data_IF_263984080334
#
_entry.id   IF_263984080334
#
_cell.length_a   1.000
_cell.length_b   1.000
_cell.length_c   1.000
_cell.angle_alpha   90.00
_cell.angle_beta   90.00
_cell.angle_gamma   90.00
#
_symmetry.space_group_name_H-M   'P 1'
#
loop_
_entity.id
_entity.type
_entity.pdbx_description
1 polymer ?
#
# COMPACT_ATOMS: atom_id res chain seq x y z
N UNK A 1 -14.06 -28.61 -56.86
CA UNK A 1 -13.26 -28.25 -55.45
C UNK A 1 -13.03 -29.88 -54.92
N UNK A 2 -11.82 -30.55 -55.00
CA UNK A 2 -11.33 -31.83 -54.72
C UNK A 2 -11.74 -31.62 -53.47
N UNK A 3 -11.60 -33.46 -52.92
CA UNK A 3 -12.00 -33.21 -51.16
C UNK A 3 -10.31 -32.79 -50.58
N UNK A 4 -9.67 -33.37 -51.17
CA UNK A 4 -7.94 -32.27 -50.46
C UNK A 4 -8.29 -30.80 -50.22
N UNK A 5 -9.49 -30.05 -51.21
CA UNK A 5 -8.91 -28.80 -50.94
C UNK A 5 -10.03 -28.49 -49.94
N UNK A 6 -11.23 -29.31 -49.50
CA UNK A 6 -11.61 -28.93 -48.80
C UNK A 6 -11.64 -29.40 -47.28
N UNK A 7 -10.90 -30.58 -47.25
CA UNK A 7 -9.93 -30.84 -45.97
C UNK A 7 -9.06 -29.48 -45.39
N UNK A 8 -8.28 -29.08 -46.55
CA UNK A 8 -7.26 -28.19 -46.39
C UNK A 8 -7.91 -26.53 -45.73
N UNK A 9 -9.30 -26.38 -46.27
CA UNK A 9 -10.17 -25.23 -45.81
C UNK A 9 -10.32 -25.38 -44.99
N UNK A 10 -11.47 -26.28 -44.44
CA UNK A 10 -11.12 -26.99 -42.98
C UNK A 10 -10.06 -27.30 -41.95
N UNK A 11 -8.82 -27.73 -42.61
CA UNK A 11 -7.64 -27.71 -41.33
C UNK A 11 -6.86 -26.40 -41.27
N UNK A 12 -6.88 -25.73 -42.62
CA UNK A 12 -6.74 -24.28 -42.51
C UNK A 12 -7.29 -23.15 -41.67
N UNK A 13 -8.13 -23.57 -41.18
CA UNK A 13 -8.86 -22.60 -40.06
C UNK A 13 -8.90 -23.10 -39.05
N UNK A 14 -8.10 -24.13 -38.69
CA UNK A 14 -7.32 -24.16 -37.51
C UNK A 14 -5.73 -24.35 -37.51
N UNK A 15 -5.30 -23.96 -38.21
CA UNK A 15 -3.82 -23.70 -38.06
C UNK A 15 -3.16 -22.25 -37.32
N UNK A 16 -2.53 -22.23 -36.95
CA UNK A 16 -1.81 -20.83 -36.82
C UNK A 16 -0.27 -21.16 -37.16
N UNK A 17 -0.10 -20.03 -38.41
CA UNK A 17 0.91 -20.06 -39.18
C UNK A 17 2.29 -19.58 -38.23
N UNK A 18 3.35 -19.64 -37.40
CA UNK A 18 4.25 -18.90 -37.13
C UNK A 18 5.31 -17.97 -38.31
N UNK A 19 4.59 -16.43 -37.40
CA UNK A 19 5.02 -15.84 -38.48
C UNK A 19 6.12 -14.89 -37.55
N UNK A 20 7.44 -14.41 -38.31
CA UNK A 20 8.07 -13.31 -37.56
C UNK A 20 7.64 -11.73 -38.06
N UNK A 21 8.20 -11.34 -36.92
CA UNK A 21 6.83 -10.10 -37.17
C UNK A 21 8.14 -8.32 -37.34
N UNK A 22 7.59 -7.82 -38.10
CA UNK A 22 8.22 -6.35 -37.89
C UNK A 22 7.59 -5.29 -38.04
N UNK A 23 8.37 -3.88 -37.55
CA UNK A 23 7.17 -2.16 -37.32
C UNK A 23 6.46 -2.62 -36.30
N UNK A 24 5.92 -1.21 -36.18
CA UNK A 24 5.23 -0.87 -35.05
C UNK A 24 4.01 -0.91 -34.98
N UNK A 25 3.43 0.06 -35.71
CA UNK A 25 2.22 0.57 -35.77
C UNK A 25 1.52 -0.26 -37.44
N UNK A 26 2.23 -0.20 -38.39
CA UNK A 26 2.13 -1.47 -39.52
C UNK A 26 3.14 -2.55 -39.36
N UNK A 27 1.92 -3.56 -39.05
CA UNK A 27 3.37 -4.87 -38.49
C UNK A 27 3.37 -5.96 -39.60
N UNK A 28 4.44 -6.08 -39.78
CA UNK A 28 4.68 -7.17 -41.30
C UNK A 28 5.04 -8.14 -40.67
N UNK A 29 4.13 -9.54 -40.83
CA UNK A 29 4.47 -10.62 -40.91
C UNK A 29 4.53 -11.40 -41.77
N UNK A 30 5.67 -12.22 -41.55
CA UNK A 30 6.37 -12.72 -42.51
C UNK A 30 6.23 -14.82 -42.17
N UNK A 31 5.97 -15.35 -43.07
CA UNK A 31 5.93 -16.60 -42.51
C UNK A 31 7.52 -17.17 -42.13
N UNK A 32 7.34 -18.25 -40.84
CA UNK A 32 8.39 -18.77 -41.15
C UNK A 32 8.45 -19.81 -42.05
N UNK A 33 9.82 -20.73 -42.16
CA UNK A 33 9.96 -21.61 -42.95
C UNK A 33 9.48 -22.99 -43.13
N UNK A 34 9.00 -23.20 -44.16
CA UNK A 34 7.96 -24.47 -44.30
C UNK A 34 5.94 -24.32 -44.19
N UNK A 35 6.33 -22.85 -44.33
CA UNK A 35 4.80 -22.34 -44.48
C UNK A 35 4.20 -22.08 -45.71
N UNK A 36 2.83 -22.62 -46.08
CA UNK A 36 2.26 -21.95 -47.51
C UNK A 36 2.35 -20.76 -47.67
N UNK A 37 2.55 -20.52 -49.03
CA UNK A 37 2.95 -18.71 -49.81
C UNK A 37 1.58 -18.66 -49.75
N UNK A 38 0.48 -17.84 -49.15
CA UNK A 38 -0.70 -17.66 -49.81
C UNK A 38 -0.32 -16.59 -51.09
N UNK A 39 -1.42 -16.34 -51.69
CA UNK A 39 -1.30 -15.38 -53.07
C UNK A 39 -2.48 -14.63 -52.56
N UNK A 40 -3.65 -14.83 -51.43
CA UNK A 40 -4.71 -13.91 -51.18
C UNK A 40 -4.88 -13.81 -49.82
N UNK A 41 -5.30 -12.68 -49.00
CA UNK A 41 -6.13 -13.49 -47.80
C UNK A 41 -7.37 -13.56 -47.96
N UNK A 42 -8.19 -14.75 -47.48
CA UNK A 42 -8.95 -15.13 -47.17
C UNK A 42 -9.85 -15.26 -45.84
N UNK A 43 -10.73 -16.35 -45.47
CA UNK A 43 -10.70 -16.41 -43.98
C UNK A 43 -9.95 -17.64 -43.97
N UNK A 44 -8.89 -16.93 -42.89
CA UNK A 44 -7.86 -18.08 -42.40
C UNK A 44 -7.46 -18.24 -41.08
N UNK A 45 -6.86 -19.38 -40.87
CA UNK A 45 -6.51 -19.72 -39.39
C UNK A 45 -5.36 -18.10 -38.84
N UNK A 46 -5.20 -18.43 -37.98
CA UNK A 46 -3.70 -17.73 -37.11
C UNK A 46 -2.86 -17.55 -37.29
N UNK A 47 -2.33 -16.37 -37.30
CA UNK A 47 -0.92 -15.36 -37.72
C UNK A 47 -0.88 -15.21 -36.09
N UNK A 48 0.84 -16.11 -35.72
CA UNK A 48 1.21 -16.47 -34.33
C UNK A 48 2.75 -15.43 -34.63
N UNK A 49 2.68 -14.67 -34.02
CA UNK A 49 4.17 -14.22 -33.84
C UNK A 49 4.57 -13.51 -32.49
N UNK A 50 5.66 -13.08 -32.38
CA UNK A 50 6.07 -11.93 -31.27
C UNK A 50 6.28 -10.58 -31.59
N UNK A 51 5.60 -9.65 -31.01
CA UNK A 51 6.00 -8.97 -31.22
C UNK A 51 7.58 -7.76 -31.25
N UNK A 52 7.76 -6.68 -32.08
CA UNK A 52 9.20 -6.61 -31.75
C UNK A 52 9.04 -4.88 -31.76
N UNK A 53 8.12 -4.49 -31.47
CA UNK A 53 8.03 -2.83 -30.62
C UNK A 53 6.59 -3.23 -30.36
N UNK A 54 6.28 -1.97 -28.98
CA UNK A 54 5.20 -1.76 -28.68
C UNK A 54 4.20 -0.85 -30.11
N UNK A 55 2.84 -0.91 -29.54
CA UNK A 55 2.01 0.08 -30.87
C UNK A 55 2.07 1.15 -30.01
N UNK A 56 2.00 2.49 -30.48
CA UNK A 56 2.47 4.19 -30.35
C UNK A 56 0.72 4.90 -31.00
N UNK A 57 -0.17 4.05 -31.68
CA UNK A 57 -1.07 4.21 -32.67
C UNK A 57 -2.12 3.12 -33.43
N UNK A 58 -2.83 3.55 -34.31
CA UNK A 58 -3.89 2.97 -34.41
C UNK A 58 -2.66 1.81 -35.81
N UNK A 59 -3.30 0.34 -35.00
CA UNK A 59 -2.79 -0.99 -35.40
C UNK A 59 -2.74 -1.20 -36.90
N UNK A 60 -2.55 -1.65 -37.97
CA UNK A 60 -2.68 -2.84 -39.14
C UNK A 60 -1.59 -3.63 -39.24
N UNK A 61 -1.88 -4.59 -40.03
CA UNK A 61 -0.88 -5.86 -40.37
C UNK A 61 -1.22 -6.50 -41.74
N UNK A 62 -0.06 -7.04 -42.10
CA UNK A 62 0.06 -7.54 -43.45
C UNK A 62 0.50 -8.67 -43.22
N UNK A 63 0.31 -9.64 -43.93
CA UNK A 63 0.84 -10.82 -44.57
C UNK A 63 1.97 -11.60 -45.48
N UNK A 64 3.11 -11.78 -45.88
CA UNK A 64 4.00 -11.91 -46.83
C UNK A 64 3.44 -10.78 -47.54
N UNK A 65 3.18 -9.38 -47.72
CA UNK A 65 3.05 -8.73 -48.75
C UNK A 65 2.13 -8.19 -49.60
N UNK A 66 0.60 -8.99 -48.80
CA UNK A 66 -0.96 -9.58 -49.62
C UNK A 66 -1.32 -8.09 -49.34
N UNK A 67 -0.94 -6.68 -48.86
CA UNK A 67 -1.42 -5.22 -48.51
C UNK A 67 -1.71 -5.30 -46.56
N UNK A 68 -1.84 -3.99 -46.06
CA UNK A 68 -1.95 -4.18 -44.69
C UNK A 68 -3.54 -3.97 -44.70
N UNK A 69 -3.83 -4.06 -43.59
CA UNK A 69 -5.45 -4.39 -43.20
C UNK A 69 -5.40 -4.17 -41.54
N UNK A 70 -6.79 -3.30 -41.47
CA UNK A 70 -7.07 -2.62 -40.04
C UNK A 70 -7.07 -3.80 -39.07
N UNK A 71 -6.33 -4.12 -37.96
CA UNK A 71 -6.25 -5.03 -36.61
C UNK A 71 -7.10 -4.12 -35.88
N UNK A 72 -8.45 -5.21 -35.29
CA UNK A 72 -9.64 -5.11 -34.10
C UNK A 72 -9.81 -5.83 -32.99
N UNK A 73 -9.59 -5.35 -32.29
CA UNK A 73 -10.09 -6.09 -30.83
C UNK A 73 -11.61 -6.94 -31.35
N UNK A 74 -11.74 -8.17 -30.43
CA UNK A 74 -12.39 -9.54 -30.69
C UNK A 74 -14.07 -8.81 -30.35
N UNK A 75 -14.33 -8.01 -30.25
CA UNK A 75 -15.24 -6.53 -30.69
C UNK A 75 -15.73 -6.99 -31.94
N UNK A 76 -14.48 -6.94 -33.20
CA UNK A 76 -14.72 -6.72 -34.13
C UNK A 76 -15.02 -5.14 -34.99
N UNK A 77 -15.18 -4.39 -34.11
CA UNK A 77 -15.33 -3.25 -34.56
C UNK A 77 -14.33 -2.10 -33.64
N UNK A 78 -13.71 -2.13 -32.53
CA UNK A 78 -12.99 -1.28 -32.20
C UNK A 78 -11.23 -1.95 -32.79
N UNK A 79 -10.90 -0.55 -33.60
CA UNK A 79 -9.26 -0.89 -33.82
C UNK A 79 -8.13 -0.99 -32.76
N UNK A 80 -7.30 -1.71 -33.08
CA UNK A 80 -6.39 -2.09 -31.95
C UNK A 80 -5.54 -0.65 -32.43
N UNK A 81 -5.19 -0.08 -30.80
CA UNK A 81 -4.39 1.55 -31.12
C UNK A 81 -2.97 1.45 -30.16
N UNK A 82 -2.99 2.32 -29.84
CA UNK A 82 -2.02 2.56 -28.68
C UNK A 82 -1.56 1.74 -27.57
N UNK A 83 -0.60 1.13 -27.51
CA UNK A 83 -0.53 0.16 -26.25
C UNK A 83 -1.27 -1.25 -26.56
N UNK A 84 -1.82 -1.75 -27.34
CA UNK A 84 -2.69 -3.08 -27.47
C UNK A 84 -1.49 -3.91 -28.06
N UNK A 85 -0.41 -3.77 -28.58
CA UNK A 85 0.46 -4.26 -29.14
C UNK A 85 2.02 -4.15 -28.36
N UNK A 86 2.12 -5.07 -27.22
CA UNK A 86 3.42 -4.71 -26.63
C UNK A 86 4.88 -5.43 -26.84
N UNK A 87 6.14 -5.28 -26.94
CA UNK A 87 7.41 -5.47 -27.49
C UNK A 87 7.20 -6.76 -26.60
N UNK A 88 8.46 -7.62 -27.21
CA UNK A 88 8.39 -9.23 -26.76
C UNK A 88 7.32 -10.39 -26.31
N UNK A 89 5.86 -9.96 -26.23
CA UNK A 89 4.52 -10.34 -26.47
C UNK A 89 4.31 -11.36 -27.56
N UNK A 90 3.46 -12.32 -27.10
CA UNK A 90 3.09 -13.30 -28.47
C UNK A 90 1.60 -12.99 -28.62
N UNK A 91 1.19 -12.99 -29.88
CA UNK A 91 0.07 -12.68 -30.61
C UNK A 91 -0.36 -13.73 -31.53
N UNK A 92 -2.39 -14.30 -31.67
CA UNK A 92 -2.51 -14.30 -32.96
C UNK A 92 -3.72 -13.47 -33.67
N UNK A 93 -2.93 -13.13 -34.88
CA UNK A 93 -4.09 -12.34 -35.49
C UNK A 93 -4.99 -12.83 -36.26
N UNK A 94 -6.06 -13.02 -36.60
CA UNK A 94 -6.87 -13.68 -37.30
C UNK A 94 -7.71 -13.22 -38.69
N UNK A 95 -7.25 -13.29 -39.68
CA UNK A 95 -8.22 -12.85 -40.81
C UNK A 95 -9.34 -13.21 -41.21
N UNK A 96 -10.42 -11.95 -41.40
CA UNK A 96 -11.78 -12.15 -41.80
C UNK A 96 -12.15 -10.84 -42.44
N UNK A 97 -12.71 -11.50 -44.14
CA UNK A 97 -12.77 -10.91 -44.76
C UNK A 97 -14.29 -9.93 -44.22
N UNK A 98 -14.78 -10.04 -43.88
CA UNK A 98 -16.32 -9.33 -43.37
C UNK A 98 -16.10 -8.46 -42.75
N UNK A 99 -15.15 -7.77 -41.95
CA UNK A 99 -14.52 -6.97 -41.34
C UNK A 99 -14.53 -5.95 -42.11
N UNK A 100 -14.51 -4.57 -41.95
CA UNK A 100 -14.16 -2.96 -42.72
C UNK A 100 -15.10 -2.93 -43.85
N UNK A 101 -16.42 -3.46 -43.62
CA UNK A 101 -17.49 -3.49 -44.88
C UNK A 101 -17.27 -4.44 -45.47
N UNK A 102 -16.65 -5.45 -45.72
CA UNK A 102 -16.07 -6.61 -46.75
C UNK A 102 -14.50 -6.52 -47.51
N UNK A 103 -13.74 -5.68 -46.70
CA UNK A 103 -12.28 -5.39 -47.50
C UNK A 103 -11.45 -5.71 -46.43
N UNK A 104 -12.12 -6.76 -45.86
CA UNK A 104 -11.18 -7.49 -44.69
C UNK A 104 -10.89 -6.77 -43.60
N UNK A 105 -9.87 -7.70 -42.68
CA UNK A 105 -9.21 -7.17 -41.40
C UNK A 105 -9.01 -8.18 -40.32
N UNK A 106 -8.03 -7.81 -39.44
CA UNK A 106 -7.58 -8.59 -38.48
C UNK A 106 -8.38 -8.80 -36.97
N UNK A 107 -8.42 -9.06 -36.64
CA UNK A 107 -8.82 -10.05 -34.93
C UNK A 107 -7.76 -10.49 -34.34
N UNK A 108 -7.74 -9.31 -33.17
CA UNK A 108 -6.55 -9.61 -32.22
C UNK A 108 -7.19 -10.68 -30.83
N UNK A 109 -7.14 -11.89 -31.70
CA UNK A 109 -7.40 -13.51 -30.83
C UNK A 109 -6.85 -13.53 -29.35
N UNK A 110 -5.83 -12.88 -28.96
CA UNK A 110 -4.69 -13.22 -27.72
C UNK A 110 -4.92 -11.83 -27.90
N UNK A 111 -4.95 -11.36 -26.71
CA UNK A 111 -4.78 -9.82 -26.29
C UNK A 111 -3.50 -10.32 -25.41
N UNK A 112 -2.72 -9.43 -25.71
CA UNK A 112 -0.98 -10.00 -24.90
C UNK A 112 -0.76 -9.38 -23.78
N UNK A 113 -1.85 -8.66 -23.47
CA UNK A 113 -1.87 -8.80 -21.73
C UNK A 113 -1.71 -10.50 -21.61
N UNK A 114 -0.87 -11.27 -21.07
CA UNK A 114 -1.35 -12.28 -19.77
C UNK A 114 -2.05 -12.02 -19.17
N UNK A 115 -3.22 -12.49 -18.92
CA UNK A 115 -4.37 -11.99 -18.01
C UNK A 115 -3.37 -13.02 -16.68
N UNK A 116 -2.59 -11.89 -15.94
CA UNK A 116 -2.80 -11.81 -14.63
C UNK A 116 -4.15 -11.59 -14.71
N UNK A 117 -4.57 -12.61 -14.11
CA UNK A 117 -6.00 -12.15 -13.44
C UNK A 117 -5.09 -11.54 -12.23
N UNK A 118 -4.75 -10.22 -12.31
CA UNK A 118 -4.87 -9.34 -11.01
C UNK A 118 -6.25 -9.42 -10.29
N UNK A 119 -6.26 -9.60 -9.49
CA UNK A 119 -7.62 -8.83 -8.91
C UNK A 119 -7.50 -7.81 -8.75
N UNK A 120 -8.30 -6.88 -10.17
CA UNK A 120 -8.81 -5.56 -10.18
C UNK A 120 -8.97 -5.13 -8.94
N UNK A 121 -8.05 -4.46 -8.04
CA UNK A 121 -8.45 -3.55 -7.27
C UNK A 121 -7.49 -3.28 -5.87
N UNK A 122 -6.79 -4.26 -5.88
CA UNK A 122 -5.76 -3.94 -4.50
C UNK A 122 -4.09 -3.06 -5.30
N UNK A 123 -4.08 -2.25 -4.37
CA UNK A 123 -2.74 -1.65 -4.51
C UNK A 123 -1.42 -2.70 -4.09
N UNK A 124 -0.67 -3.24 -4.92
CA UNK A 124 0.45 -4.44 -4.33
C UNK A 124 1.78 -4.06 -3.27
N UNK A 125 2.23 -2.78 -3.58
CA UNK A 125 3.36 -2.55 -2.94
C UNK A 125 2.46 -1.83 -1.57
N UNK A 126 3.46 -1.69 -0.34
CA UNK A 126 3.56 -1.11 0.81
C UNK A 126 4.05 0.32 1.04
N UNK A 127 3.88 1.12 1.57
CA UNK A 127 4.21 2.31 1.91
C UNK A 127 5.42 2.00 3.29
N UNK A 128 6.52 2.77 3.18
CA UNK A 128 7.64 2.12 4.34
C UNK A 128 8.79 3.24 4.24
N UNK A 129 9.28 3.46 5.16
CA UNK A 129 10.95 4.87 5.38
C UNK A 129 11.79 4.07 5.08
N UNK A 130 11.85 2.57 4.54
CA UNK A 130 13.15 1.60 4.13
C UNK A 130 12.90 1.60 2.57
N UNK A 131 14.15 1.85 1.87
CA UNK A 131 14.27 1.75 0.71
C UNK A 131 14.19 0.16 0.61
N UNK A 132 13.37 -0.15 -1.11
CA UNK A 132 13.28 -1.54 -1.04
C UNK A 132 12.90 -2.53 -0.14
N UNK A 133 12.11 -2.34 0.92
CA UNK A 133 11.93 -2.93 2.19
C UNK A 133 10.94 -2.74 2.03
N UNK A 134 9.76 -3.27 1.91
CA UNK A 134 8.52 -3.03 2.49
C UNK A 134 7.76 -3.22 3.87
N UNK A 135 8.53 -4.42 4.23
CA UNK A 135 8.10 -4.40 5.91
C UNK A 135 9.12 -4.22 6.82
N UNK A 136 9.45 -3.14 7.31
CA UNK A 136 10.53 -2.61 8.08
C UNK A 136 10.19 -3.54 9.59
N UNK A 137 11.77 -3.79 10.24
CA UNK A 137 12.32 -4.49 10.76
C UNK A 137 13.28 -4.15 12.07
N UNK A 138 13.55 -2.90 10.88
CA UNK A 138 14.91 -2.10 12.49
C UNK A 138 14.09 -0.45 12.34
N UNK A 139 14.77 0.58 13.34
CA UNK A 139 14.33 1.31 13.91
C UNK A 139 14.51 2.55 12.34
N UNK A 140 13.62 3.33 12.06
CA UNK A 140 13.80 4.11 11.27
C UNK A 140 13.51 6.04 12.18
N UNK A 141 14.67 6.38 12.53
CA UNK A 141 14.18 7.41 13.74
C UNK A 141 14.03 8.81 12.87
N UNK A 142 14.64 8.86 11.37
CA UNK A 142 14.36 10.97 11.02
C UNK A 142 14.79 10.09 9.37
N UNK A 143 13.47 9.26 8.63
CA UNK A 143 13.36 9.09 7.64
C UNK A 143 13.13 10.51 6.62
N UNK A 144 13.58 10.80 5.47
CA UNK A 144 13.48 11.92 4.93
C UNK A 144 12.61 11.57 3.50
N UNK A 145 12.31 9.97 3.29
CA UNK A 145 11.72 9.81 1.96
C UNK A 145 10.61 8.63 2.77
N UNK A 146 9.29 9.01 1.69
CA UNK A 146 8.33 7.55 2.03
C UNK A 146 8.50 6.98 0.60
N UNK A 147 8.82 5.59 0.81
CA UNK A 147 8.86 4.66 -0.32
C UNK A 147 7.52 3.95 -0.15
N UNK A 148 7.10 3.89 -1.94
CA UNK A 148 6.20 2.53 -2.08
C UNK A 148 6.62 1.44 -2.61
N UNK A 149 6.95 0.64 -1.45
CA UNK A 149 7.95 -0.33 -2.31
C UNK A 149 7.12 -1.75 -2.75
N UNK A 150 7.36 -2.59 -3.38
CA UNK A 150 6.66 -3.58 -4.26
C UNK A 150 6.32 -4.55 -2.65
N UNK A 151 5.31 -5.27 -2.91
CA UNK A 151 5.32 -6.14 -1.66
C UNK A 151 4.36 -7.29 -2.07
N UNK A 152 3.02 -7.89 -2.76
CA UNK A 152 2.14 -8.83 -3.36
C UNK A 152 2.41 -8.31 -4.94
N UNK A 153 2.51 -7.37 -5.65
CA UNK A 153 3.04 -7.02 -6.57
C UNK A 153 3.84 -5.82 -7.39
N UNK A 154 3.68 -5.38 -8.39
CA UNK A 154 4.38 -4.27 -8.90
C UNK A 154 3.10 -3.28 -9.44
N UNK A 155 1.91 -3.49 -9.21
CA UNK A 155 1.09 -2.28 -10.10
C UNK A 155 -0.25 -1.74 -9.06
N UNK A 156 -0.25 -0.73 -8.99
CA UNK A 156 -1.28 0.05 -8.45
C UNK A 156 -2.57 0.73 -9.53
N UNK A 157 -3.60 0.26 -9.43
CA UNK A 157 -5.06 0.93 -10.33
C UNK A 157 -4.73 2.16 -9.75
N UNK A 158 -5.55 2.80 -11.21
CA UNK A 158 -5.48 4.33 -10.77
C UNK A 158 -6.43 4.76 -11.94
N UNK A 159 -7.38 5.90 -11.64
CA UNK A 159 -8.20 6.03 -12.70
C UNK A 159 -7.80 7.39 -13.23
N UNK A 160 -7.19 6.99 -14.82
CA UNK A 160 -6.89 8.29 -15.62
C UNK A 160 -7.82 9.14 -16.04
N UNK A 161 -9.34 9.56 -15.88
CA UNK A 161 -10.11 9.99 -16.24
C UNK A 161 -11.05 9.52 -17.01
N UNK A 162 -10.19 8.71 -17.47
CA UNK A 162 -11.62 8.04 -18.57
C UNK A 162 -11.59 6.14 -17.92
N UNK A 163 -10.69 5.75 -17.47
CA UNK A 163 -10.73 4.44 -17.21
C UNK A 163 -9.91 4.39 -15.97
N UNK A 164 -10.17 3.09 -15.60
CA UNK A 164 -9.38 2.72 -14.25
C UNK A 164 -8.12 1.45 -15.15
N UNK A 165 -6.94 1.35 -14.80
CA UNK A 165 -5.67 0.76 -15.19
C UNK A 165 -4.69 0.24 -13.98
N UNK A 166 -4.33 -0.70 -14.08
CA UNK A 166 -2.86 -1.22 -13.58
C UNK A 166 -1.95 -0.68 -14.13
N UNK A 167 -1.18 0.57 -13.21
CA UNK A 167 -0.15 0.85 -13.39
C UNK A 167 1.17 0.58 -13.02
N UNK A 168 2.25 0.25 -13.66
CA UNK A 168 3.61 -0.40 -12.85
C UNK A 168 3.65 0.62 -12.48
N UNK A 169 4.37 0.83 -10.82
CA UNK A 169 4.90 1.60 -10.08
C UNK A 169 6.13 1.61 -10.12
N UNK A 170 7.08 0.24 -10.46
CA UNK A 170 8.88 -0.22 -10.46
C UNK A 170 9.31 0.62 -12.10
N UNK A 171 10.46 0.34 -12.41
CA UNK A 171 11.07 0.87 -13.36
C UNK A 171 11.13 -0.69 -14.21
N UNK A 172 10.98 -1.71 -13.60
CA UNK A 172 10.97 -3.13 -14.35
C UNK A 172 10.27 -4.24 -13.30
N UNK A 173 10.25 -5.49 -13.67
CA UNK A 173 10.07 -6.32 -12.67
C UNK A 173 11.06 -6.89 -11.82
N UNK A 174 12.05 -6.40 -12.19
CA UNK A 174 12.90 -6.99 -10.89
C UNK A 174 13.41 -5.58 -9.68
N UNK A 175 12.77 -4.59 -10.03
CA UNK A 175 13.33 -3.96 -9.11
C UNK A 175 11.92 -3.96 -7.82
N UNK A 176 12.53 -3.58 -6.99
CA UNK A 176 12.08 -3.86 -5.57
C UNK A 176 12.11 -2.61 -5.27
N UNK A 177 12.46 -0.77 -5.47
CA UNK A 177 12.79 -0.03 -4.76
C UNK A 177 11.28 0.81 -5.01
N UNK A 178 10.70 0.80 -5.90
CA UNK A 178 9.39 1.32 -6.01
C UNK A 178 9.25 2.48 -6.50
N UNK A 179 8.37 3.28 -5.98
CA UNK A 179 8.09 4.97 -6.07
C UNK A 179 8.40 5.61 -4.73
N UNK A 180 9.70 6.60 -5.07
CA UNK A 180 9.88 7.08 -4.00
C UNK A 180 9.36 8.60 -3.60
N UNK A 181 8.88 9.46 -2.86
CA UNK A 181 8.70 10.72 -2.25
C UNK A 181 9.52 11.26 -0.95
N UNK A 182 11.06 12.18 -1.69
CA UNK A 182 11.12 12.83 -0.94
C UNK A 182 10.66 14.12 -0.65
N UNK A 183 11.13 13.85 1.18
CA UNK A 183 10.17 15.04 1.89
C UNK A 183 11.15 16.10 2.15
N UNK A 184 11.01 17.22 2.17
CA UNK A 184 11.36 18.84 2.52
C UNK A 184 11.00 19.27 3.12
N UNK A 185 11.22 20.55 3.37
CA UNK A 185 10.69 21.37 4.35
C UNK A 185 8.97 21.89 4.65
N UNK A 186 8.28 21.52 3.25
CA UNK A 186 7.23 21.70 3.24
C UNK A 186 6.06 20.83 3.65
N UNK A 187 6.53 20.13 3.69
CA UNK A 187 6.05 18.68 5.18
C UNK A 187 6.04 19.39 6.12
N UNK A 188 4.98 20.00 6.27
CA UNK A 188 5.06 20.66 7.84
C UNK A 188 5.25 19.65 9.05
N UNK A 189 5.88 19.78 10.51
CA UNK A 189 6.19 19.15 11.57
C UNK A 189 5.10 18.63 12.39
N UNK A 190 5.27 17.58 12.79
CA UNK A 190 4.02 17.37 13.28
C UNK A 190 2.60 16.95 12.56
N UNK A 191 2.35 16.77 11.26
CA UNK A 191 1.43 16.57 10.69
C UNK A 191 0.90 15.15 9.91
N UNK A 192 0.14 15.00 10.18
CA UNK A 192 -0.55 13.79 9.02
C UNK A 192 -0.97 14.35 7.69
N UNK A 193 -0.40 12.94 6.53
CA UNK A 193 -0.29 13.23 5.21
C UNK A 193 -0.97 11.79 4.91
N UNK A 194 -1.90 12.28 4.09
CA UNK A 194 -2.73 10.72 3.25
C UNK A 194 -1.48 10.50 1.82
N UNK A 195 -1.00 9.86 1.91
CA UNK A 195 -0.86 9.59 0.22
C UNK A 195 -1.38 8.52 -0.29
N UNK A 196 -1.16 9.09 -1.56
CA UNK A 196 -1.66 8.64 -2.98
C UNK A 196 -1.17 8.44 -4.05
N UNK A 197 -1.16 7.42 -4.97
CA UNK A 197 -0.93 7.22 -6.09
C UNK A 197 -1.55 7.88 -7.09
N UNK A 198 -1.07 8.34 -8.61
CA UNK A 198 -1.70 9.26 -9.24
C UNK A 198 -0.69 9.33 -10.16
N UNK A 199 -0.92 9.54 -11.78
CA UNK A 199 -1.01 9.90 -12.93
C UNK A 199 0.16 11.08 -13.26
N UNK A 200 0.87 11.59 -13.05
CA UNK A 200 1.96 12.56 -13.80
C UNK A 200 2.83 12.04 -15.07
N UNK A 201 2.20 12.95 -15.97
CA UNK A 201 2.55 12.94 -17.62
C UNK A 201 2.40 11.40 -17.95
N UNK A 202 1.54 10.81 -18.13
CA UNK A 202 1.31 9.59 -18.11
C UNK A 202 2.04 8.24 -17.20
N UNK A 203 2.87 8.53 -16.14
CA UNK A 203 3.61 7.84 -14.92
C UNK A 203 3.24 7.71 -13.83
N UNK A 204 3.09 6.39 -13.08
CA UNK A 204 2.10 6.79 -11.87
C UNK A 204 3.64 7.12 -10.81
N UNK A 205 3.03 8.40 -9.97
CA UNK A 205 3.60 8.69 -8.92
C UNK A 205 2.85 8.86 -7.87
N UNK A 206 4.08 9.24 -6.68
CA UNK A 206 3.47 9.12 -5.38
C UNK A 206 3.01 11.06 -5.23
N UNK A 207 1.83 11.25 -4.61
CA UNK A 207 1.21 12.44 -4.63
C UNK A 207 0.82 12.23 -3.12
N UNK A 208 1.00 13.98 -2.04
CA UNK A 208 0.24 14.11 -0.61
C UNK A 208 -0.30 15.05 -0.18
N UNK A 209 -1.46 14.34 0.53
CA UNK A 209 -2.68 15.70 1.15
C UNK A 209 -2.73 16.00 2.48
N UNK A 210 -1.98 16.89 2.86
CA UNK A 210 -1.93 17.62 4.41
C UNK A 210 -3.36 17.05 5.59
N UNK A 211 -3.84 16.46 6.23
CA UNK A 211 -4.41 16.77 6.96
C UNK A 211 -4.91 17.95 7.47
N UNK A 212 -5.66 18.41 7.70
CA UNK A 212 -6.76 19.46 8.82
C UNK A 212 -6.18 19.37 9.66
N UNK A 213 -6.30 18.63 10.59
CA UNK A 213 -5.89 18.48 11.96
C UNK A 213 -5.08 17.16 11.85
N UNK A 214 -4.83 16.49 13.59
CA UNK A 214 -4.12 15.12 13.47
C UNK A 214 -5.62 13.90 13.50
N UNK A 215 -6.58 14.62 14.18
CA UNK A 215 -7.97 13.93 13.35
C UNK A 215 -8.56 13.69 12.16
N UNK A 216 -8.08 15.21 11.59
CA UNK A 216 -9.53 15.10 10.26
C UNK A 216 -8.40 15.11 9.51
N UNK A 217 -9.17 14.10 8.15
CA UNK A 217 -8.60 14.74 6.78
C UNK A 217 -9.39 15.97 6.26
N UNK A 218 -7.90 16.53 5.37
CA UNK A 218 -8.40 17.86 4.75
C UNK A 218 -9.49 17.05 3.32
N UNK A 219 -9.35 15.93 2.78
CA UNK A 219 -10.38 15.74 1.92
C UNK A 219 -10.74 14.24 2.32
N UNK A 220 -12.58 13.63 2.44
CA UNK A 220 -12.57 12.76 2.18
C UNK A 220 -12.14 11.06 1.43
N UNK A 221 -12.23 10.16 1.69
CA UNK A 221 -12.12 9.16 0.55
C UNK A 221 -13.39 8.86 0.54
N UNK A 222 -13.24 7.68 -0.60
CA UNK A 222 -14.16 7.25 -1.58
C UNK A 222 -13.99 5.64 -2.09
N UNK A 223 -14.76 4.95 -2.11
CA UNK A 223 -14.74 3.65 -3.12
C UNK A 223 -14.91 4.03 -4.40
N UNK A 224 -14.13 4.06 -5.23
CA UNK A 224 -14.36 3.95 -6.59
C UNK A 224 -13.57 2.89 -7.46
N UNK A 225 -14.46 1.95 -8.06
CA UNK A 225 -14.00 0.79 -8.71
C UNK A 225 -13.18 -0.05 -7.79
N UNK A 226 -13.68 -0.24 -6.44
CA UNK A 226 -13.17 -1.37 -5.63
C UNK A 226 -12.23 -0.87 -4.76
N UNK A 227 -11.63 0.22 -4.60
CA UNK A 227 -10.70 0.72 -4.18
C UNK A 227 -10.83 2.31 -3.46
N UNK A 228 -10.01 2.70 -2.85
CA UNK A 228 -10.10 4.41 -2.21
C UNK A 228 -9.54 4.92 -2.69
N UNK A 229 -9.92 6.29 -3.27
CA UNK A 229 -9.65 7.28 -4.16
C UNK A 229 -10.13 8.61 -3.17
N UNK A 230 -9.13 9.49 -3.45
CA UNK A 230 -9.93 11.22 -2.82
C UNK A 230 -11.21 11.35 -3.31
N UNK A 231 -11.89 11.95 -2.29
CA UNK A 231 -13.48 11.93 -2.70
C UNK A 231 -14.12 13.65 -3.13
N UNK A 232 -12.81 14.17 -2.94
CA UNK A 232 -13.14 15.39 -3.40
C UNK A 232 -11.85 16.34 -4.10
N UNK A 233 -11.72 17.32 -5.09
CA UNK A 233 -10.49 18.03 -5.46
C UNK A 233 -9.37 18.27 -4.30
N UNK A 234 -8.17 18.11 -4.16
CA UNK A 234 -7.41 18.68 -3.30
C UNK A 234 -6.16 19.19 -3.74
N UNK A 235 -5.40 19.90 -3.10
CA UNK A 235 -3.90 20.17 -3.16
C UNK A 235 -3.33 19.36 -2.53
N UNK A 236 -2.77 18.76 -3.83
CA UNK A 236 -1.38 17.82 -3.50
C UNK A 236 -0.08 18.16 -3.57
N UNK A 237 0.48 17.84 -2.73
CA UNK A 237 2.48 17.64 -3.04
C UNK A 237 2.55 16.65 -3.53
N UNK A 238 3.73 17.04 -4.91
CA UNK A 238 4.48 16.02 -5.27
C UNK A 238 5.71 15.86 -4.67
N UNK A 239 6.30 17.08 -4.96
CA UNK A 239 7.84 17.94 -4.19
C UNK A 239 7.84 18.75 -3.26
N UNK A 240 8.97 19.00 -2.85
CA UNK A 240 8.68 19.66 -1.60
C UNK A 240 8.65 21.43 -2.34
N UNK A 241 8.88 21.63 -3.78
CA UNK A 241 8.30 22.28 -4.58
C UNK A 241 7.18 22.75 -5.23
N UNK A 242 6.66 21.42 -5.65
CA UNK A 242 5.54 21.16 -6.51
C UNK A 242 4.37 20.32 -5.74
N UNK A 243 3.44 21.61 -6.58
CA UNK A 243 1.99 21.20 -6.00
C UNK A 243 0.95 21.34 -6.87
N UNK A 244 -0.38 20.38 -7.20
CA UNK A 244 -1.39 20.89 -8.26
C UNK A 244 -2.24 20.40 -7.77
N UNK A 245 -3.59 20.19 -8.00
CA UNK A 245 -4.80 19.74 -8.31
C UNK A 245 -4.84 19.05 -8.89
N UNK A 246 -5.48 17.93 -7.38
CA UNK A 246 -5.62 16.44 -7.65
C UNK A 246 -6.86 16.35 -7.87
N UNK A 247 -7.39 15.96 -8.46
CA UNK A 247 -9.19 15.91 -8.66
C UNK A 247 -9.75 14.57 -8.67
N UNK A 248 -11.72 15.20 -8.49
CA UNK A 248 -11.70 13.58 -7.99
C UNK A 248 -11.42 12.54 -8.26
N UNK A 249 -11.59 11.27 -7.44
CA UNK A 249 -11.09 9.80 -8.33
C UNK A 249 -9.88 9.43 -8.81
N UNK A 250 -8.80 11.08 -9.00
CA UNK A 250 -7.87 10.80 -9.43
C UNK A 250 -6.51 10.13 -8.58
N UNK A 251 -6.63 10.42 -7.76
CA UNK A 251 -5.91 9.64 -6.61
C UNK A 251 -6.32 8.59 -5.76
N UNK A 252 -5.27 7.35 -6.21
CA UNK A 252 -5.64 5.88 -5.42
C UNK A 252 -4.82 5.91 -4.18
N UNK A 253 -5.71 5.65 -2.84
CA UNK A 253 -5.59 5.77 -1.71
C UNK A 253 -4.32 4.69 -1.52
N UNK A 254 -3.24 5.04 -0.53
CA UNK A 254 -2.66 4.07 -0.30
C UNK A 254 -2.62 3.87 1.26
N UNK A 255 -2.26 4.78 1.75
CA UNK A 255 -2.38 5.15 3.59
C UNK A 255 -1.75 6.48 3.89
N UNK A 256 -1.46 6.55 5.19
CA UNK A 256 -0.52 7.71 5.60
C UNK A 256 0.60 7.57 6.50
N UNK A 257 0.87 9.17 6.43
CA UNK A 257 2.41 8.94 7.37
C UNK A 257 2.30 9.84 8.05
N UNK A 258 2.95 10.65 9.09
CA UNK A 258 2.94 11.53 10.05
C UNK A 258 4.77 11.70 9.91
N UNK A 259 4.64 13.67 9.87
CA UNK A 259 6.03 14.10 9.88
C UNK A 259 6.44 13.83 11.74
N UNK A 260 7.61 13.95 12.01
CA UNK A 260 8.01 13.98 13.45
C UNK A 260 7.86 15.72 13.99
N UNK A 261 8.74 15.95 15.17
CA UNK A 261 8.44 17.66 15.09
C UNK A 261 9.61 18.51 14.36
N UNK A 262 10.41 17.94 13.10
CA UNK A 262 11.43 17.58 12.38
C UNK A 262 10.41 18.30 11.00
N UNK A 263 10.02 19.22 10.10
CA UNK A 263 9.19 19.45 9.24
C UNK A 263 10.36 18.46 8.13
N UNK A 264 9.78 17.57 7.14
CA UNK A 264 10.00 16.87 6.32
C UNK A 264 10.80 15.64 6.75
N UNK A 265 10.48 14.87 8.01
CA UNK A 265 10.85 14.08 8.55
C UNK A 265 9.99 13.01 9.19
N UNK A 266 10.27 11.93 9.05
CA UNK A 266 9.19 10.47 9.86
C UNK A 266 10.41 9.87 10.77
N UNK A 267 9.03 9.22 10.77
CA UNK A 267 9.91 7.95 11.78
C UNK A 267 9.23 6.91 12.07
N UNK A 268 9.92 5.36 12.26
CA UNK A 268 9.17 4.03 12.74
C UNK A 268 10.45 3.50 13.86
N UNK A 269 9.48 3.96 15.13
CA UNK A 269 10.76 3.01 16.39
C UNK A 269 9.61 2.23 16.97
N UNK A 270 10.19 1.15 17.25
CA UNK A 270 9.76 -0.51 17.55
C UNK A 270 9.22 -0.14 18.96
N UNK A 271 10.37 1.09 19.69
CA UNK A 271 10.65 1.39 21.49
C UNK A 271 11.86 0.60 21.60
N UNK A 272 11.73 0.48 23.12
CA UNK A 272 13.17 0.26 23.67
C UNK A 272 13.21 0.07 25.42
N UNK A 273 13.88 -0.15 25.68
CA UNK A 273 14.15 0.02 26.91
C UNK A 273 15.61 0.98 27.48
N UNK A 274 14.71 1.78 28.55
CA UNK A 274 16.08 2.54 29.34
C UNK A 274 14.95 3.10 30.75
N UNK A 275 15.48 3.87 31.55
CA UNK A 275 15.29 4.52 32.72
C UNK A 275 13.67 5.26 31.79
N UNK A 276 12.32 5.13 32.41
CA UNK A 276 11.53 6.01 32.13
C UNK A 276 10.78 4.96 31.04
N UNK A 277 11.39 4.30 30.30
CA UNK A 277 11.03 3.60 28.72
C UNK A 277 11.46 4.56 27.79
N UNK A 278 12.04 4.15 26.45
CA UNK A 278 12.16 4.73 25.13
C UNK A 278 10.94 4.37 24.68
N UNK A 279 10.01 5.45 24.12
CA UNK A 279 8.64 5.69 23.65
C UNK A 279 8.79 4.97 22.14
N UNK A 280 7.94 3.78 22.04
CA UNK A 280 7.73 3.70 20.37
C UNK A 280 6.92 4.64 19.46
N UNK A 281 7.20 4.69 18.06
CA UNK A 281 6.79 5.42 17.18
C UNK A 281 6.26 4.51 16.01
N UNK A 282 5.25 4.47 15.43
CA UNK A 282 4.40 3.99 14.27
C UNK A 282 4.00 4.86 13.32
N UNK A 283 4.45 6.27 12.52
CA UNK A 283 4.27 7.01 12.21
C UNK A 283 4.09 7.19 10.28
N UNK A 284 3.51 5.44 10.17
CA UNK A 284 3.11 5.11 8.93
C UNK A 284 2.33 4.09 8.87
N UNK A 285 0.82 4.36 7.76
CA UNK A 285 0.20 3.47 8.30
C UNK A 285 0.15 3.04 6.88
N UNK A 286 -0.19 1.63 6.61
CA UNK A 286 -0.75 1.32 5.00
C UNK A 286 -2.77 1.03 5.50
N UNK A 287 -2.73 1.32 4.18
CA UNK A 287 -4.27 1.08 4.07
C UNK A 287 -4.37 -0.54 3.54
N UNK A 288 -3.87 -0.75 2.65
CA UNK A 288 -3.74 -2.03 1.72
C UNK A 288 -2.58 -2.96 2.07
N UNK A 289 -2.78 -4.04 2.16
CA UNK A 289 -1.49 -5.29 2.42
C UNK A 289 -1.09 -4.55 3.47
N UNK A 290 -1.86 -4.93 4.93
CA UNK A 290 -1.36 -4.44 6.23
C UNK A 290 -0.64 -5.50 7.23
N UNK A 291 0.13 -5.35 7.60
CA UNK A 291 1.07 -6.90 8.45
C UNK A 291 0.98 -6.34 9.82
N UNK A 292 1.18 -7.21 10.68
CA UNK A 292 1.00 -7.22 12.08
C UNK A 292 2.55 -6.54 12.85
N UNK A 293 2.51 -5.69 13.35
CA UNK A 293 3.73 -5.05 14.06
C UNK A 293 3.43 -5.07 15.53
N UNK A 294 4.64 -5.44 16.18
CA UNK A 294 4.58 -5.01 17.40
C UNK A 294 5.86 -4.26 18.31
N UNK A 295 5.22 -3.27 19.07
CA UNK A 295 5.82 -2.34 19.53
C UNK A 295 6.24 -2.53 21.69
N UNK A 296 6.93 -2.36 21.71
CA UNK A 296 7.47 -2.78 23.31
C UNK A 296 7.92 -1.72 23.60
N UNK A 297 8.03 -0.89 25.27
CA UNK A 297 8.89 0.10 25.93
C UNK A 297 8.84 -0.92 26.78
N UNK A 298 10.19 -0.62 27.71
CA UNK A 298 10.08 -1.57 28.98
C UNK A 298 10.84 -0.13 29.70
N UNK A 299 10.41 -0.23 31.05
CA UNK A 299 11.37 0.89 31.56
C UNK A 299 12.10 -0.11 32.93
N UNK A 300 13.24 0.01 32.66
CA UNK A 300 13.92 -0.42 33.50
C UNK A 300 14.59 0.63 34.45
N UNK A 301 13.79 1.60 34.66
CA UNK A 301 14.48 2.37 36.12
C UNK A 301 14.25 1.45 37.16
N UNK A 302 15.18 2.27 38.27
CA UNK A 302 14.98 1.70 39.60
C UNK A 302 13.77 1.68 40.26
N UNK A 303 13.51 0.91 41.08
CA UNK A 303 11.98 0.76 41.99
C UNK A 303 12.18 2.34 42.53
N UNK A 304 10.50 2.85 42.21
CA UNK A 304 10.08 4.44 43.24
C UNK A 304 9.15 4.59 43.74
N UNK A 305 8.71 5.57 44.75
CA UNK A 305 7.63 5.61 45.32
C UNK A 305 6.47 6.24 44.87
N UNK A 306 5.22 6.74 44.80
CA UNK A 306 4.18 7.37 44.58
C UNK A 306 2.96 6.79 45.56
N UNK A 307 2.89 8.14 45.79
CA UNK A 307 1.70 8.16 46.81
C UNK A 307 0.14 8.84 46.10
N UNK A 308 0.41 9.85 45.53
CA UNK A 308 -0.70 10.47 44.65
C UNK A 308 -1.81 9.49 44.40
N UNK A 309 -3.24 9.77 44.45
CA UNK A 309 -4.30 9.10 43.88
C UNK A 309 -4.55 9.65 42.55
N UNK A 310 -3.69 11.01 42.50
CA UNK A 310 -4.24 11.19 40.96
C UNK A 310 -3.03 10.67 39.68
N UNK A 311 -4.15 10.10 38.69
CA UNK A 311 -3.45 8.88 37.91
C UNK A 311 -2.40 9.90 37.04
N UNK A 312 -1.09 8.85 36.59
CA UNK A 312 -0.20 9.77 35.62
C UNK A 312 0.53 8.70 34.63
N UNK A 313 1.51 9.20 33.72
CA UNK A 313 2.45 8.03 32.90
C UNK A 313 2.70 7.31 34.01
N UNK A 314 3.51 6.14 34.09
CA UNK A 314 3.87 5.52 35.16
C UNK A 314 5.88 5.89 34.86
N UNK A 315 6.05 6.00 36.12
CA UNK A 315 7.40 6.62 36.66
C UNK A 315 7.24 8.67 36.31
N UNK A 316 6.13 8.77 35.91
CA UNK A 316 6.13 10.14 35.56
C UNK A 316 7.08 10.12 34.12
N UNK A 317 6.92 9.30 33.30
CA UNK A 317 7.74 9.29 32.13
C UNK A 317 7.19 9.57 30.48
N UNK A 318 7.07 10.61 29.77
CA UNK A 318 6.76 10.71 28.68
C UNK A 318 7.32 9.22 27.79
N UNK A 319 8.56 8.98 27.84
CA UNK A 319 9.05 7.58 27.49
C UNK A 319 7.64 6.08 27.50
N UNK A 320 7.20 6.30 28.44
CA UNK A 320 6.33 5.04 28.48
C UNK A 320 5.25 5.15 28.11
N UNK A 321 5.03 4.96 26.28
CA UNK A 321 4.55 5.98 25.59
C UNK A 321 4.11 4.74 24.30
N UNK A 322 3.40 4.56 23.90
CA UNK A 322 3.75 4.02 22.34
C UNK A 322 2.52 4.54 21.26
N UNK A 323 3.25 5.57 20.46
CA UNK A 323 2.19 6.74 19.73
C UNK A 323 2.30 5.95 17.94
N UNK A 324 1.34 5.58 17.70
CA UNK A 324 0.37 4.91 16.59
C UNK A 324 -0.06 6.04 15.86
N UNK A 325 0.01 5.50 14.29
CA UNK A 325 -0.70 6.07 12.83
C UNK A 325 -1.73 5.52 13.05
N UNK A 326 -2.91 5.57 12.76
CA UNK A 326 -4.35 4.93 12.49
C UNK A 326 -4.41 5.57 10.86
N UNK A 327 -4.56 4.99 9.71
CA UNK A 327 -5.35 5.86 8.30
C UNK A 327 -6.14 5.07 8.21
N UNK A 328 -7.05 3.88 9.20
CA UNK A 328 -8.39 3.45 8.79
C UNK A 328 -8.89 2.95 10.63
N UNK A 329 -10.19 3.17 10.84
CA UNK A 329 -10.59 3.01 12.29
C UNK A 329 -11.25 1.15 12.38
N UNK A 330 -10.86 0.35 11.36
CA UNK A 330 -11.06 -0.87 10.69
C UNK A 330 -10.66 -1.88 11.93
N UNK A 331 -9.68 -1.18 12.36
CA UNK A 331 -8.46 -2.40 12.89
C UNK A 331 -8.29 -1.98 14.69
N UNK A 332 -8.13 -2.90 15.16
CA UNK A 332 -7.73 -2.42 16.38
C UNK A 332 -6.89 -2.81 17.10
N UNK A 333 -6.28 -2.38 17.89
CA UNK A 333 -4.76 -1.42 18.88
C UNK A 333 -5.05 -2.91 20.11
N UNK A 334 -4.09 -3.97 19.98
CA UNK A 334 -4.20 -5.14 21.02
C UNK A 334 -3.35 -4.55 22.21
N UNK A 335 -3.05 -4.31 23.42
CA UNK A 335 -2.47 -3.48 24.20
C UNK A 335 -2.19 -4.63 25.06
N UNK A 336 -0.84 -4.21 25.98
CA UNK A 336 -1.14 -5.02 27.40
C UNK A 336 0.00 -4.52 28.15
N UNK A 337 0.05 -4.02 29.38
CA UNK A 337 1.14 -3.30 30.30
C UNK A 337 1.45 -4.19 31.62
N UNK A 338 2.18 -5.01 31.33
CA UNK A 338 3.08 -5.70 32.86
C UNK A 338 3.82 -4.65 33.85
N UNK A 339 3.38 -5.16 34.86
CA UNK A 339 3.86 -4.20 35.78
C UNK A 339 4.42 -5.36 37.39
N UNK A 340 5.33 -4.24 38.08
CA UNK A 340 5.45 -5.00 39.26
C UNK A 340 5.54 -3.70 40.50
N UNK A 341 4.28 -4.01 41.36
CA UNK A 341 4.49 -3.00 42.37
C UNK A 341 4.44 -4.01 43.87
N UNK A 342 5.11 -3.13 44.90
CA UNK A 342 4.78 -3.53 46.59
C UNK A 342 4.06 -2.40 47.07
N UNK A 343 3.15 -3.09 47.58
CA UNK A 343 2.07 -2.55 48.34
C UNK A 343 2.37 -2.38 49.93
N UNK A 344 2.71 -0.80 50.96
CA UNK A 344 3.57 -1.42 51.82
C UNK A 344 2.85 -1.26 53.16
N UNK A 345 1.52 -1.04 53.20
CA UNK A 345 0.69 -1.12 54.45
C UNK A 345 -0.34 -1.96 54.31
N UNK A 346 -1.15 -2.49 55.04
CA UNK A 346 -2.65 -3.08 55.32
C UNK A 346 -3.24 -2.07 54.87
N UNK A 347 -4.32 -2.43 53.72
CA UNK A 347 -5.73 -1.80 52.97
C UNK A 347 -4.68 -0.77 52.32
N UNK A 348 -3.47 -0.33 51.96
CA UNK A 348 -2.64 0.05 50.37
C UNK A 348 -3.40 -0.05 49.46
N UNK A 349 -3.60 0.83 48.66
CA UNK A 349 -4.06 0.29 47.21
C UNK A 349 -3.21 1.14 46.05
N UNK A 350 -3.02 0.61 44.79
CA UNK A 350 -2.99 0.91 43.68
C UNK A 350 -3.59 0.69 42.42
N UNK A 351 -3.63 1.85 41.35
CA UNK A 351 -4.36 1.74 40.50
C UNK A 351 -3.28 1.76 39.18
N UNK A 352 -3.16 0.73 38.45
CA UNK A 352 -2.39 0.83 37.15
C UNK A 352 -2.91 0.29 35.72
N UNK A 353 -2.75 1.12 34.82
CA UNK A 353 -3.63 0.54 33.12
C UNK A 353 -2.82 1.05 32.46
N UNK A 354 -3.49 1.57 31.28
CA UNK A 354 -3.14 2.11 30.11
C UNK A 354 -4.32 2.88 29.92
N UNK A 355 -3.84 3.99 28.92
CA UNK A 355 -4.56 5.13 28.51
C UNK A 355 -4.50 5.22 26.94
N UNK A 356 -5.74 5.42 26.38
CA UNK A 356 -5.55 6.30 24.97
C UNK A 356 -5.90 7.47 24.71
N UNK A 357 -4.84 8.13 24.29
CA UNK A 357 -4.87 9.71 24.09
C UNK A 357 -5.11 10.41 25.28
N UNK A 358 -4.64 9.94 26.29
CA UNK A 358 -4.73 10.59 28.07
C UNK A 358 -3.38 9.78 28.81
N UNK A 359 -4.30 10.47 30.38
CA UNK A 359 -3.14 10.21 31.31
C UNK A 359 -4.21 9.30 32.71
N UNK A 360 -5.85 9.58 31.97
CA UNK A 360 -6.39 9.08 33.04
C UNK A 360 -6.48 7.52 33.01
N UNK A 361 -6.71 6.83 34.11
CA UNK A 361 -7.09 5.48 34.46
C UNK A 361 -8.54 4.86 33.85
N UNK A 362 -9.52 6.23 33.25
CA UNK A 362 -10.99 5.76 32.99
C UNK A 362 -11.17 4.69 32.25
N UNK A 363 -10.66 3.92 31.30
CA UNK A 363 -11.20 2.67 30.80
C UNK A 363 -10.43 1.35 31.05
N UNK A 364 -8.92 1.34 31.60
CA UNK A 364 -8.84 0.19 31.61
C UNK A 364 -7.42 -0.19 32.89
N UNK A 365 -8.24 -0.11 34.17
CA UNK A 365 -6.89 -0.35 35.38
C UNK A 365 -7.21 -1.27 35.89
N UNK A 366 -6.89 -2.00 37.01
CA UNK A 366 -6.74 -2.99 37.74
C UNK A 366 -6.19 -1.63 39.25
N UNK A 367 -7.02 -2.41 40.10
CA UNK A 367 -7.11 -1.77 41.44
C UNK A 367 -6.93 -3.33 42.27
N UNK A 368 -5.11 -2.81 42.98
CA UNK A 368 -4.49 -3.43 43.82
C UNK A 368 -5.09 -3.14 45.27
N UNK A 369 -5.64 -3.90 45.73
CA UNK A 369 -5.49 -3.87 47.52
C UNK A 369 -4.77 -4.46 48.18
N UNK A 370 -4.02 -3.98 49.43
CA UNK A 370 -3.39 -5.70 50.16
C UNK A 370 -4.26 -5.50 51.59
N UNK A 371 -4.46 -7.54 51.61
CA UNK A 371 -5.00 -7.56 53.06
C UNK A 371 -4.09 -7.39 54.14
N UNK A 372 -2.69 -7.62 54.00
CA UNK A 372 -1.85 -7.72 54.92
C UNK A 372 -0.43 -6.91 55.30
N UNK A 373 -0.11 -5.85 54.03
CA UNK A 373 1.10 -5.05 54.36
C UNK A 373 2.12 -6.63 53.34
N UNK A 374 2.90 -5.37 52.81
CA UNK A 374 4.23 -5.96 52.31
C UNK A 374 4.39 -7.05 51.20
N UNK A 375 3.35 -6.52 50.39
CA UNK A 375 2.60 -7.48 49.23
C UNK A 375 3.45 -7.20 48.18
N UNK A 376 4.17 -8.13 47.22
CA UNK A 376 4.27 -8.21 45.58
C UNK A 376 4.00 -8.53 44.87
N UNK A 377 2.85 -7.65 44.28
CA UNK A 377 2.34 -8.03 42.71
C UNK A 377 3.03 -7.59 41.50
N UNK A 378 2.75 -9.08 40.58
CA UNK A 378 3.36 -8.78 39.04
C UNK A 378 1.87 -9.30 38.30
N UNK A 379 1.55 -8.46 37.18
CA UNK A 379 0.29 -8.76 36.83
C UNK A 379 0.27 -8.13 35.21
N UNK A 380 -0.31 -8.76 34.56
CA UNK A 380 -0.74 -8.15 32.66
C UNK A 380 -2.20 -7.57 32.88
N UNK A 381 -2.36 -6.00 32.11
CA UNK A 381 -3.04 -5.95 31.93
C UNK A 381 -3.61 -5.75 30.31
N UNK A 382 -4.58 -6.81 30.12
CA UNK A 382 -4.60 -6.74 28.13
C UNK A 382 -6.13 -5.99 27.95
N UNK A 383 -6.11 -5.35 27.05
CA UNK A 383 -6.97 -4.17 26.52
C UNK A 383 -7.34 -4.68 24.80
N UNK A 384 -8.22 -4.09 24.14
CA UNK A 384 -8.59 -4.18 23.12
C UNK A 384 -9.28 -3.17 23.10
N UNK A 385 -8.86 -1.97 21.69
CA UNK A 385 -9.36 -0.49 21.09
C UNK A 385 -9.49 -0.42 20.19
N UNK A 386 -10.27 0.12 20.20
CA UNK A 386 -11.04 0.36 18.28
C UNK A 386 -10.34 2.34 18.48
N UNK A 387 -9.92 2.56 17.68
CA UNK A 387 -8.93 3.71 17.82
C UNK A 387 -9.74 4.31 16.24
N UNK A 388 -10.02 5.60 16.32
CA UNK A 388 -10.67 6.71 15.51
C UNK A 388 -9.34 6.70 14.39
N UNK A 389 -9.34 7.45 13.56
CA UNK A 389 -8.47 7.85 12.32
C UNK A 389 -7.36 8.69 12.82
N UNK A 390 -6.01 8.27 12.58
CA UNK A 390 -5.21 10.15 13.29
C UNK A 390 -4.51 9.26 14.18
N UNK A 391 -3.37 10.18 15.12
CA UNK A 391 -2.35 9.76 15.62
C UNK A 391 -3.12 9.21 16.72
N UNK A 392 -2.84 8.35 17.26
CA UNK A 392 -2.96 8.40 19.14
C UNK A 392 -1.99 7.52 20.11
N UNK A 393 -1.67 8.31 20.80
CA UNK A 393 -0.73 7.54 22.17
C UNK A 393 -1.88 6.38 23.66
N UNK A 394 -0.73 5.37 23.38
CA UNK A 394 -0.84 4.69 23.81
C UNK A 394 0.21 4.72 25.25
N UNK A 395 -0.21 5.14 26.51
CA UNK A 395 0.15 5.34 27.55
C UNK A 395 0.18 4.47 28.65
N UNK A 396 1.21 3.92 29.35
CA UNK A 396 1.18 3.40 30.83
C UNK A 396 1.13 4.05 32.01
N UNK A 397 -0.12 3.83 32.89
CA UNK A 397 -0.52 4.73 33.95
C UNK A 397 -0.54 4.24 35.14
N UNK A 398 -0.16 4.87 35.96
CA UNK A 398 -0.31 4.35 37.74
C UNK A 398 -0.51 5.61 38.66
N UNK A 399 -1.23 5.15 39.47
CA UNK A 399 -1.63 6.12 40.76
C UNK A 399 -1.65 5.18 42.33
N UNK A 400 -1.50 5.58 43.09
CA UNK A 400 -1.70 5.44 44.20
C UNK A 400 -2.96 5.75 45.29
N UNK A 401 -3.09 5.73 46.22
CA UNK A 401 -4.22 5.86 47.18
C UNK A 401 -4.46 6.97 47.71
N UNK A 402 -3.21 7.89 47.49
CA UNK A 402 -3.35 9.57 47.97
C UNK A 402 -2.95 9.06 50.17
N UNK A 403 -2.32 7.65 50.52
CA UNK A 403 -1.96 8.05 51.72
C UNK A 403 -0.80 7.20 51.76
N UNK A 404 -0.51 5.69 51.24
CA UNK A 404 0.68 5.42 51.15
C UNK A 404 1.01 5.39 50.16
N UNK A 405 3.23 5.36 50.53
CA UNK A 405 3.94 5.66 49.68
C UNK A 405 4.96 4.24 49.04
N UNK A 406 3.76 3.54 48.54
CA UNK A 406 3.43 2.24 47.36
C UNK A 406 5.05 2.61 46.45
N UNK A 407 5.47 0.96 45.88
CA UNK A 407 6.64 0.93 45.34
C UNK A 407 6.39 0.44 44.30
N UNK A 408 6.95 1.00 42.92
CA UNK A 408 6.61 0.51 41.71
C UNK A 408 7.59 0.54 41.05
N UNK A 409 7.68 -0.04 39.57
CA UNK A 409 8.75 -0.85 39.24
C UNK A 409 9.60 -1.59 39.81
N UNK A 410 9.08 -2.61 40.74
CA UNK A 410 9.61 -3.84 41.23
C UNK A 410 10.63 -4.78 40.20
N UNK A 411 11.41 -5.09 40.26
CA UNK A 411 12.71 -5.91 39.70
C UNK A 411 12.28 -5.43 38.05
N UNK A 412 12.34 -4.14 38.06
CA UNK A 412 12.28 -3.46 36.29
C UNK A 412 11.19 -4.50 35.56
N UNK A 413 10.04 -4.48 35.94
CA UNK A 413 8.97 -5.30 35.24
C UNK A 413 7.91 -4.38 34.45
N UNK A 414 7.98 -3.23 34.41
CA UNK A 414 7.49 -2.46 33.77
C UNK A 414 7.48 -2.51 32.53
N UNK A 415 6.70 -2.88 31.72
CA UNK A 415 6.69 -2.94 30.04
C UNK A 415 5.26 -2.82 29.28
N UNK A 416 4.90 -1.87 28.42
CA UNK A 416 3.90 -1.48 27.67
C UNK A 416 4.57 -2.34 26.33
N UNK A 417 3.61 -3.00 25.89
CA UNK A 417 2.97 -3.55 24.63
C UNK A 417 1.64 -3.26 23.56
N UNK A 418 1.97 -3.10 22.12
CA UNK A 418 1.49 -3.25 21.69
C UNK A 418 1.47 -4.06 20.63
N UNK A 419 -0.22 -4.80 19.86
CA UNK A 419 0.42 -5.25 18.53
C UNK A 419 -0.61 -4.38 17.54
N UNK A 420 -0.58 -4.26 16.75
CA UNK A 420 -1.09 -3.34 15.63
C UNK A 420 -1.17 -3.65 14.01
N UNK A 421 -2.28 -3.57 13.09
CA UNK A 421 -2.02 -3.26 11.68
C UNK A 421 -1.87 -2.76 11.05
N UNK A 422 -0.45 -2.25 10.43
CA UNK A 422 -0.18 -1.30 9.85
C UNK A 422 -0.01 -1.54 8.02
#
# INVERSE_FOLDING_TARGET
MNLLDKMFDQVGAMIEIPCTATGTNAISLTPQINCPALTAMNNMGGFRFVATATSSGAVTAQYNNLGFFPVYHADGATQANIGDILTGFEYVFRFFQALTGGLGGFLLETPATPVVTQPWGMPGGRLTLQSAIPVMLTNQPAAVTVWYAPYVHQFVPIFNGANIQPYQFTSSLLDQVGLALNLGSNWAANTNFDVFSTLVNGVAALCTIPWASNVTRATGLAIFGGFLTNAAPATARLTNTTTFTLGTGLGTFLGTFRTTAVAGQSQFIFGGSGAGGVAAFAQIANYYNQVLYQFQVNDNAAAYTYTSAVARAANNSTGNTINLLQCSAEKAILAWYNFGVTLVANGAQVFLGMSLDGSSLAENFFRYVNPTGGSNFNTNTPTISFAANGLHTLTANEASDGVNANVFNINSLNNLSCAVWL
#
